data_IF_042776894781
#
_entry.id   IF_042776894781
#
_cell.length_a   1.000
_cell.length_b   1.000
_cell.length_c   1.000
_cell.angle_alpha   90.00
_cell.angle_beta   90.00
_cell.angle_gamma   90.00
#
_symmetry.space_group_name_H-M   'P 1'
#
loop_
_entity.id
_entity.type
_entity.pdbx_description
1 polymer ?
#
# COMPACT_ATOMS: atom_id res chain seq x y z
N UNK A 1 -18.37 0.32 -6.42
CA UNK A 1 -18.77 2.22 -6.32
C UNK A 1 -18.86 2.49 -7.78
N UNK A 2 -19.87 2.80 -8.64
CA UNK A 2 -19.49 3.35 -10.01
C UNK A 2 -18.55 4.95 -10.37
N UNK A 3 -18.38 5.06 -11.05
CA UNK A 3 -17.35 6.06 -11.97
C UNK A 3 -18.23 7.51 -10.89
N UNK A 4 -19.52 7.27 -11.37
CA UNK A 4 -19.80 8.47 -10.86
C UNK A 4 -19.92 8.64 -9.07
N UNK A 5 -20.23 7.86 -8.64
CA UNK A 5 -20.13 8.03 -6.65
C UNK A 5 -18.64 8.12 -6.63
N UNK A 6 -17.51 7.74 -7.50
CA UNK A 6 -16.00 7.63 -7.30
C UNK A 6 -15.71 9.11 -6.71
N UNK A 7 -16.61 9.86 -8.74
CA UNK A 7 -16.19 11.35 -8.66
C UNK A 7 -16.66 12.28 -7.59
N UNK A 8 -17.98 11.81 -6.95
CA UNK A 8 -18.49 12.70 -5.86
C UNK A 8 -17.83 12.68 -4.63
N UNK A 9 -17.74 11.36 -3.96
CA UNK A 9 -16.90 11.38 -3.19
C UNK A 9 -15.68 11.90 -3.09
N UNK A 10 -15.04 12.04 -4.59
CA UNK A 10 -13.67 12.50 -4.07
C UNK A 10 -13.97 14.36 -4.38
N UNK A 11 -15.13 14.78 -4.98
CA UNK A 11 -15.31 16.27 -5.26
C UNK A 11 -15.26 16.36 -3.78
N UNK A 12 -16.33 15.91 -2.66
CA UNK A 12 -16.70 15.97 -1.43
C UNK A 12 -15.30 16.02 -0.33
N UNK A 13 -14.66 15.42 -0.69
CA UNK A 13 -13.32 14.98 -0.21
C UNK A 13 -12.53 16.05 -0.56
N UNK A 14 -12.65 16.93 -1.68
CA UNK A 14 -11.43 18.21 -2.23
C UNK A 14 -12.04 18.89 -1.57
N UNK A 15 -13.71 19.64 -1.32
CA UNK A 15 -13.99 20.44 -0.78
C UNK A 15 -13.70 20.52 0.85
N UNK A 16 -13.98 19.71 1.39
CA UNK A 16 -13.74 19.42 3.05
C UNK A 16 -12.03 19.59 2.85
N UNK A 17 -10.69 19.36 2.26
CA UNK A 17 -9.26 19.66 2.42
C UNK A 17 -8.88 20.99 2.10
N UNK A 18 -9.72 21.77 1.11
CA UNK A 18 -9.84 22.84 1.02
C UNK A 18 -10.73 24.19 1.91
N UNK A 19 -11.43 23.74 2.85
CA UNK A 19 -11.93 24.21 3.53
C UNK A 19 -10.61 24.38 5.02
N UNK A 20 -9.90 23.16 5.13
CA UNK A 20 -8.75 22.68 5.99
C UNK A 20 -7.53 23.96 5.89
N UNK A 21 -7.54 24.57 4.85
CA UNK A 21 -6.23 25.29 4.31
C UNK A 21 -5.16 24.40 3.54
N UNK A 22 -5.68 23.10 2.99
CA UNK A 22 -4.92 22.60 2.51
C UNK A 22 -4.66 22.42 1.06
N UNK A 23 -4.66 24.25 0.41
CA UNK A 23 -4.62 25.00 -0.77
C UNK A 23 -2.90 24.58 -1.05
N UNK A 24 -2.03 23.76 -0.42
CA UNK A 24 -1.06 23.69 -1.25
C UNK A 24 -0.89 22.65 -2.18
N UNK A 25 -1.39 21.47 -1.85
CA UNK A 25 -1.74 20.03 -2.45
C UNK A 25 -2.33 20.26 -3.40
N UNK A 26 -1.38 19.84 -4.29
CA UNK A 26 -1.72 19.34 -5.87
C UNK A 26 -3.15 18.63 -6.28
N UNK A 27 -3.33 18.49 -7.35
CA UNK A 27 -5.15 17.60 -7.65
C UNK A 27 -4.23 16.46 -7.52
N UNK A 28 -3.28 15.81 -8.06
CA UNK A 28 -2.73 14.52 -8.24
C UNK A 28 -2.06 14.15 -6.30
N UNK A 29 -2.02 15.12 -5.84
CA UNK A 29 -1.59 14.53 -4.05
C UNK A 29 -2.72 14.52 -3.80
N UNK A 30 -3.85 15.87 -3.50
CA UNK A 30 -5.31 15.41 -3.51
C UNK A 30 -6.29 13.79 -3.44
N UNK A 31 -5.69 13.68 -5.22
CA UNK A 31 -6.79 12.37 -5.79
C UNK A 31 -5.69 11.59 -4.73
N UNK A 32 -4.43 10.99 -4.30
CA UNK A 32 -3.30 10.26 -3.92
C UNK A 32 -4.26 10.08 -2.41
N UNK A 33 -4.20 11.55 -1.59
CA UNK A 33 -4.71 11.31 -0.46
C UNK A 33 -6.38 10.33 0.06
N UNK A 34 -6.92 10.99 -1.52
CA UNK A 34 -8.60 10.21 -1.18
C UNK A 34 -8.47 8.82 -1.69
N UNK A 35 -8.11 8.45 -2.85
CA UNK A 35 -7.32 6.85 -3.07
C UNK A 35 -7.00 6.16 -1.23
N UNK A 36 -5.89 6.46 -0.43
CA UNK A 36 -6.02 6.52 0.75
C UNK A 36 -6.76 5.58 1.87
N UNK A 37 -7.77 6.90 1.50
CA UNK A 37 -8.92 7.05 2.75
C UNK A 37 -10.02 5.88 2.51
N UNK A 38 -10.09 5.91 0.83
CA UNK A 38 -10.87 4.74 -0.21
C UNK A 38 -10.58 4.14 -1.29
N UNK A 39 -9.90 3.34 -0.81
CA UNK A 39 -9.04 2.13 -1.53
C UNK A 39 -9.91 1.11 -2.07
N UNK A 40 -9.68 1.03 -3.61
CA UNK A 40 -10.62 0.19 -4.83
C UNK A 40 -10.57 -1.35 -3.98
N UNK A 41 -11.73 -1.63 -4.04
CA UNK A 41 -11.98 -3.31 -3.15
C UNK A 41 -10.96 -4.13 -3.60
N UNK A 42 -10.03 -4.10 -4.29
CA UNK A 42 -8.95 -5.02 -5.00
C UNK A 42 -7.84 -4.72 -4.40
N UNK A 43 -7.59 -3.81 -3.91
CA UNK A 43 -6.32 -3.18 -3.37
C UNK A 43 -6.99 -3.34 -1.70
N UNK A 44 -7.80 -3.30 -1.44
CA UNK A 44 -7.99 -3.46 0.12
C UNK A 44 -7.82 -5.13 0.42
N UNK A 45 -8.45 -5.82 -0.24
CA UNK A 45 -8.46 -7.56 -0.51
C UNK A 45 -6.83 -7.51 -0.49
N UNK A 46 -5.95 -7.30 -1.07
CA UNK A 46 -4.83 -7.22 -1.29
C UNK A 46 -4.06 -7.21 0.11
N UNK A 47 -4.42 -5.90 0.43
CA UNK A 47 -4.05 -5.25 1.58
C UNK A 47 -4.59 -6.57 2.81
N UNK A 48 -6.13 -6.94 2.71
CA UNK A 48 -6.20 -7.32 3.85
C UNK A 48 -5.04 -8.95 3.99
N UNK A 49 -5.58 -9.33 2.58
CA UNK A 49 -4.46 -11.39 2.80
C UNK A 49 -2.63 -10.52 2.70
N UNK A 50 -2.13 -9.62 2.73
CA UNK A 50 -0.72 -9.59 2.76
C UNK A 50 -1.09 -9.61 4.59
N UNK A 51 -2.18 -8.62 5.42
CA UNK A 51 -1.93 -8.64 6.63
C UNK A 51 -2.29 -10.24 7.40
N UNK A 52 -3.11 -10.84 6.90
CA UNK A 52 -3.06 -12.19 7.12
C UNK A 52 -2.28 -13.14 6.92
N UNK A 53 -1.49 -13.00 6.01
CA UNK A 53 -0.47 -13.92 6.02
C UNK A 53 1.22 -13.24 6.50
N UNK A 54 1.34 -12.39 7.11
CA UNK A 54 2.20 -11.84 8.31
C UNK A 54 1.70 -11.99 9.37
N UNK A 55 0.36 -11.97 9.52
CA UNK A 55 -0.22 -12.73 11.20
C UNK A 55 -0.01 -14.08 11.01
N UNK A 56 -0.14 -14.90 10.44
CA UNK A 56 0.24 -16.37 10.33
C UNK A 56 1.76 -16.72 10.43
N UNK A 57 2.00 -16.07 10.02
CA UNK A 57 3.77 -16.04 9.91
C UNK A 57 4.56 -16.01 11.44
N UNK A 58 3.82 -14.45 12.05
CA UNK A 58 4.04 -14.16 12.71
C UNK A 58 3.66 -15.12 14.20
N UNK A 59 2.32 -15.61 13.97
CA UNK A 59 2.18 -16.89 14.86
C UNK A 59 2.59 -18.16 14.99
N UNK A 60 3.10 -18.29 13.65
CA UNK A 60 4.41 -19.82 13.81
C UNK A 60 5.45 -19.46 14.31
N UNK A 61 5.86 -18.24 14.51
CA UNK A 61 7.29 -17.86 14.98
C UNK A 61 7.94 -17.27 14.21
N UNK A 62 7.33 -17.65 12.83
CA UNK A 62 8.78 -16.74 11.61
C UNK A 62 8.11 -14.81 11.81
N UNK A 63 9.20 -14.45 12.91
CA UNK A 63 9.39 -13.15 12.40
C UNK A 63 10.04 -12.33 11.25
N UNK A 64 10.49 -13.16 10.10
CA UNK A 64 11.54 -13.10 8.98
C UNK A 64 12.53 -13.16 9.48
N UNK A 65 13.62 -13.22 8.20
CA UNK A 65 14.79 -13.53 8.28
C UNK A 65 15.80 -12.28 8.07
N UNK A 66 16.97 -12.40 8.49
CA UNK A 66 18.60 -11.54 8.34
C UNK A 66 18.13 -10.95 6.20
N UNK A 67 17.74 -9.91 6.28
CA UNK A 67 17.74 -9.78 4.70
C UNK A 67 18.81 -9.65 4.06
N UNK A 68 20.23 -10.24 4.82
CA UNK A 68 21.36 -10.36 3.73
C UNK A 68 21.26 -12.16 3.53
N UNK A 69 21.02 -13.15 4.89
CA UNK A 69 20.35 -14.22 4.50
C UNK A 69 19.55 -14.71 3.14
N UNK A 70 18.68 -13.66 3.13
CA UNK A 70 17.09 -13.88 2.12
C UNK A 70 17.99 -13.82 0.71
N UNK A 71 18.41 -12.50 0.70
CA UNK A 71 19.40 -12.19 -0.74
C UNK A 71 20.27 -13.31 -0.69
N UNK A 72 20.99 -13.72 -0.31
CA UNK A 72 22.04 -14.48 -0.33
C UNK A 72 21.19 -15.88 -0.96
N UNK A 73 20.16 -16.26 -0.58
CA UNK A 73 19.56 -17.13 -1.10
C UNK A 73 18.87 -17.52 -2.34
N UNK A 74 18.10 -15.94 -2.46
CA UNK A 74 17.40 -15.48 -3.81
C UNK A 74 18.72 -15.69 -4.71
N UNK A 75 19.70 -15.10 -4.60
CA UNK A 75 21.06 -14.98 -5.45
C UNK A 75 21.65 -16.48 -5.83
N UNK A 76 21.23 -17.37 -4.61
CA UNK A 76 22.00 -19.14 -5.23
C UNK A 76 21.01 -19.70 -6.07
N UNK A 77 19.48 -18.88 -5.66
CA UNK A 77 18.29 -19.92 -6.95
C UNK A 77 18.37 -19.09 -7.97
N UNK A 78 18.67 -17.86 -8.02
CA UNK A 78 19.06 -17.43 -9.88
C UNK A 78 19.95 -17.54 -10.03
N UNK A 79 21.28 -18.11 -9.38
CA UNK A 79 22.62 -18.11 -10.31
C UNK A 79 23.48 -16.76 -9.70
N UNK A 80 23.20 -16.04 -9.04
CA UNK A 80 23.70 -14.79 -9.21
C UNK A 80 24.68 -14.66 -7.76
N UNK A 81 26.21 -14.53 -8.02
CA UNK A 81 27.08 -14.59 -6.86
C UNK A 81 26.77 -13.19 -6.50
N UNK A 82 26.54 -12.55 -5.16
CA UNK A 82 26.95 -11.19 -4.32
C UNK A 82 28.56 -11.31 -3.99
N UNK A 83 29.20 -10.67 -4.30
CA UNK A 83 30.25 -9.98 -3.78
C UNK A 83 30.66 -9.56 -2.41
N UNK A 84 31.74 -9.92 -1.82
CA UNK A 84 31.87 -9.71 -0.97
C UNK A 84 32.26 -8.42 -0.11
#
# INVERSE_FOLDING_TARGET
MTTREQLQSFQAFAEEQLDKHQDHLSLDELYGLWRVSHPAHEELLESVNALNLAYADLTAGHTGEPAREALRESCEQLGVVIGS
#
